data_IF_538225124362
#
_entry.id   IF_538225124362
#
_cell.length_a   1.000
_cell.length_b   1.000
_cell.length_c   1.000
_cell.angle_alpha   90.00
_cell.angle_beta   90.00
_cell.angle_gamma   90.00
#
_symmetry.space_group_name_H-M   'P 1'
#
loop_
_entity.id
_entity.type
_entity.pdbx_description
1 polymer ?
#
# COMPACT_ATOMS: atom_id res chain seq x y z
N UNK A 1 30.30 -18.96 -5.36
CA UNK A 1 28.93 -18.53 -5.29
C UNK A 1 28.53 -17.62 -3.94
N UNK A 2 28.37 -15.86 -4.09
CA UNK A 2 28.20 -15.42 -2.86
C UNK A 2 26.50 -15.24 -2.57
N UNK A 3 26.29 -15.63 -1.73
CA UNK A 3 24.93 -15.74 -0.97
C UNK A 3 24.39 -13.97 -1.18
N UNK A 4 23.26 -13.80 -2.11
CA UNK A 4 22.70 -12.25 -2.42
C UNK A 4 21.96 -12.39 -0.65
N UNK A 5 22.63 -11.94 0.44
CA UNK A 5 22.16 -11.02 1.64
C UNK A 5 20.34 -10.66 0.95
N UNK A 6 19.70 -10.93 1.30
CA UNK A 6 18.33 -10.13 1.73
C UNK A 6 18.68 -9.14 2.26
N UNK A 7 18.52 -7.51 1.38
CA UNK A 7 18.45 -6.43 1.81
C UNK A 7 17.52 -5.88 2.39
N UNK A 8 17.37 -5.37 3.52
CA UNK A 8 15.87 -5.09 3.83
C UNK A 8 15.92 -3.55 3.33
N UNK A 9 14.49 -3.38 3.20
CA UNK A 9 14.09 -2.46 2.48
C UNK A 9 14.65 -0.58 2.20
N UNK A 10 15.05 -1.34 1.34
CA UNK A 10 15.84 0.68 0.46
C UNK A 10 14.86 1.36 -0.52
N UNK A 11 14.89 2.72 0.51
CA UNK A 11 14.04 3.26 0.33
C UNK A 11 14.59 4.22 -0.74
N UNK A 12 14.35 4.01 -2.18
CA UNK A 12 15.34 4.99 -3.20
C UNK A 12 13.98 5.70 -3.84
N UNK A 13 14.58 7.56 -3.80
CA UNK A 13 12.90 7.83 -4.19
C UNK A 13 13.32 8.30 -5.27
N UNK A 14 12.33 8.20 -6.65
CA UNK A 14 12.32 9.08 -7.70
C UNK A 14 11.75 9.83 -7.72
N UNK A 15 12.34 11.12 -7.34
CA UNK A 15 11.79 12.88 -7.39
C UNK A 15 10.36 12.87 -6.63
N UNK A 16 9.53 12.08 -6.45
CA UNK A 16 8.13 12.44 -6.09
C UNK A 16 7.67 10.95 -5.78
N UNK A 17 7.96 9.97 -5.58
CA UNK A 17 7.51 9.15 -4.93
C UNK A 17 8.20 8.04 -3.71
N UNK A 18 7.59 8.09 -2.95
CA UNK A 18 7.91 7.28 -1.29
C UNK A 18 6.95 5.64 -2.24
N UNK A 19 8.36 5.07 -2.06
CA UNK A 19 8.08 3.21 -1.98
C UNK A 19 8.37 2.41 -0.76
N UNK A 20 6.86 2.13 -0.12
CA UNK A 20 6.58 1.65 0.87
C UNK A 20 6.20 0.17 1.04
N UNK A 21 7.61 -1.41 0.77
CA UNK A 21 6.81 -2.19 -0.08
C UNK A 21 7.37 -3.35 1.18
N UNK A 22 6.37 -4.06 0.82
CA UNK A 22 6.41 -5.45 1.31
C UNK A 22 6.30 -6.41 -0.07
N UNK A 23 6.90 -7.52 -0.15
CA UNK A 23 7.40 -8.51 -1.31
C UNK A 23 6.32 -8.36 -2.81
N UNK A 24 5.18 -8.47 -2.39
CA UNK A 24 3.92 -8.89 -3.28
C UNK A 24 3.05 -7.15 -3.47
N UNK A 25 3.25 -6.24 -2.34
CA UNK A 25 2.23 -5.11 -2.28
C UNK A 25 2.97 -4.10 -2.85
N UNK A 26 2.73 -3.35 -3.52
CA UNK A 26 3.43 -1.66 -3.95
C UNK A 26 2.57 -1.02 -3.07
N UNK A 27 2.88 -0.14 -2.23
CA UNK A 27 2.27 1.09 -1.49
C UNK A 27 3.30 2.54 -2.14
N UNK A 28 2.78 3.45 -2.38
CA UNK A 28 3.43 4.35 -2.78
C UNK A 28 2.80 5.43 -2.89
N UNK A 29 3.11 7.17 -2.67
CA UNK A 29 2.53 7.65 -2.68
C UNK A 29 3.05 8.89 -4.01
N UNK A 30 1.86 9.41 -4.42
CA UNK A 30 2.44 10.36 -5.63
C UNK A 30 1.37 11.65 -5.24
N UNK A 31 1.55 13.18 -5.29
CA UNK A 31 1.43 14.39 -5.13
C UNK A 31 0.85 14.25 -3.61
N UNK A 32 -0.78 14.01 -3.57
CA UNK A 32 -1.97 13.87 -2.65
C UNK A 32 -2.46 12.36 -2.15
N UNK A 33 -2.16 11.07 -3.28
CA UNK A 33 -3.06 10.32 -3.39
C UNK A 33 -1.57 8.92 -2.74
N UNK A 34 -2.15 8.16 -2.24
CA UNK A 34 -1.93 6.63 -1.87
C UNK A 34 -2.22 5.49 -2.26
N UNK A 35 -1.36 5.41 -3.56
CA UNK A 35 -1.70 3.92 -4.37
C UNK A 35 -0.80 2.50 -3.54
N UNK A 36 -2.39 1.73 -3.63
CA UNK A 36 -1.62 0.56 -3.15
C UNK A 36 -2.00 -0.46 -4.15
N UNK A 37 -0.99 -1.13 -4.84
CA UNK A 37 -1.15 -2.01 -5.87
C UNK A 37 -0.88 -3.69 -5.36
N UNK A 38 -1.90 -4.67 -5.77
CA UNK A 38 -1.45 -5.92 -5.84
C UNK A 38 -1.63 -6.93 -6.98
N UNK A 39 -1.55 -8.05 -6.81
CA UNK A 39 -0.80 -8.92 -8.53
C UNK A 39 -1.27 -9.87 -7.22
N UNK A 40 -2.34 -10.47 -8.43
CA UNK A 40 -2.91 -11.92 -7.93
C UNK A 40 -3.63 -12.86 -9.23
N UNK A 41 -2.66 -14.10 -9.03
CA UNK A 41 -3.22 -15.26 -9.78
C UNK A 41 -4.58 -15.93 -9.72
N UNK A 42 -5.06 -15.99 -8.58
CA UNK A 42 -6.42 -16.56 -8.28
C UNK A 42 -6.93 -15.84 -7.41
N UNK A 43 -8.33 -15.70 -7.93
CA UNK A 43 -9.54 -14.66 -7.23
C UNK A 43 -9.40 -15.01 -5.50
N UNK A 44 -9.61 -13.59 -5.32
CA UNK A 44 -9.91 -13.23 -3.82
C UNK A 44 -11.20 -12.77 -3.62
N UNK A 45 -12.08 -13.24 -2.62
CA UNK A 45 -13.19 -12.13 -2.65
C UNK A 45 -12.90 -11.28 -1.51
N UNK A 46 -11.85 -11.53 -0.78
CA UNK A 46 -11.44 -10.50 0.44
C UNK A 46 -11.26 -9.61 0.29
N UNK A 47 -10.24 -9.40 -1.42
CA UNK A 47 -9.98 -8.11 -1.28
C UNK A 47 -10.43 -6.81 -0.70
N UNK A 48 -11.31 -6.55 -0.29
CA UNK A 48 -11.59 -5.05 0.41
C UNK A 48 -11.49 -5.07 1.85
N UNK A 49 -10.95 -6.78 2.42
CA UNK A 49 -11.18 -6.69 3.79
C UNK A 49 -9.33 -6.51 3.72
N UNK A 50 -8.49 -6.90 3.02
CA UNK A 50 -7.07 -6.89 2.68
C UNK A 50 -6.68 -5.42 2.52
N UNK A 51 -7.08 -4.99 1.61
CA UNK A 51 -7.16 -3.71 1.41
C UNK A 51 -7.59 -2.36 2.75
N UNK A 52 -8.84 -2.76 3.51
CA UNK A 52 -8.64 -1.82 4.98
C UNK A 52 -6.97 -2.39 5.71
N UNK A 53 -6.62 -3.41 6.10
CA UNK A 53 -5.46 -3.50 6.84
C UNK A 53 -4.55 -2.90 6.04
N UNK A 54 -4.50 -2.75 4.98
CA UNK A 54 -3.11 -1.92 4.03
C UNK A 54 -3.17 -0.64 4.30
N UNK A 55 -4.21 0.03 3.89
CA UNK A 55 -4.56 1.40 4.45
C UNK A 55 -4.31 2.11 5.75
N UNK A 56 -5.19 1.31 6.73
CA UNK A 56 -5.19 1.20 8.21
C UNK A 56 -3.36 1.33 8.65
N UNK A 57 -2.90 0.34 7.91
CA UNK A 57 -1.65 0.05 8.26
C UNK A 57 -0.39 1.34 8.10
N UNK A 58 -0.34 2.05 6.56
CA UNK A 58 -0.09 3.22 5.93
C UNK A 58 -0.57 4.64 6.97
N UNK A 59 -1.45 4.82 7.04
CA UNK A 59 -1.64 6.06 7.39
C UNK A 59 -2.15 6.02 9.18
N UNK A 60 -1.48 4.79 9.80
CA UNK A 60 -0.70 4.67 11.32
C UNK A 60 0.44 5.30 11.32
N UNK A 61 1.22 5.58 10.09
CA UNK A 61 2.57 5.18 9.89
C UNK A 61 2.69 7.36 9.73
N UNK A 62 1.21 7.84 9.20
CA UNK A 62 1.63 8.63 8.48
C UNK A 62 0.71 10.12 9.63
N UNK A 63 0.03 9.62 10.40
CA UNK A 63 -0.46 10.51 11.60
C UNK A 63 -0.50 9.91 12.80
N UNK A 64 -0.10 11.28 13.92
CA UNK A 64 -0.33 11.53 15.30
C UNK A 64 -1.42 10.92 15.96
N UNK A 65 -1.64 10.52 17.22
CA UNK A 65 -2.15 9.14 17.74
C UNK A 65 -3.52 10.93 18.04
N UNK A 66 -2.73 12.00 18.74
CA UNK A 66 -3.12 12.88 19.52
C UNK A 66 -4.22 13.59 18.50
N UNK A 67 -3.24 14.07 17.28
CA UNK A 67 -4.37 14.85 16.00
C UNK A 67 -5.72 14.19 16.14
N UNK A 68 -5.55 12.29 15.83
CA UNK A 68 -7.07 11.63 15.74
C UNK A 68 -8.11 12.37 16.24
N UNK A 69 -8.15 12.82 18.03
CA UNK A 69 -8.93 12.97 18.63
C UNK A 69 -8.90 14.68 18.27
N UNK A 70 -8.67 15.40 17.34
CA UNK A 70 -8.76 16.69 17.35
C UNK A 70 -10.07 17.51 16.76
N UNK A 71 -10.84 18.38 16.92
CA UNK A 71 -11.75 18.94 15.93
C UNK A 71 -11.38 19.20 14.38
N UNK A 72 -10.22 19.18 14.49
CA UNK A 72 -9.96 20.32 12.97
C UNK A 72 -9.36 18.52 11.98
N UNK A 73 -10.36 18.60 10.95
CA UNK A 73 -9.92 17.58 9.74
C UNK A 73 -8.61 17.10 9.53
N UNK A 74 -8.03 16.08 9.85
CA UNK A 74 -6.98 15.77 9.54
C UNK A 74 -6.77 15.50 7.94
N UNK A 75 -5.99 16.00 6.79
CA UNK A 75 -5.37 15.71 5.81
C UNK A 75 -4.41 15.09 5.26
N UNK A 76 -4.88 13.83 5.03
CA UNK A 76 -4.24 12.51 4.61
C UNK A 76 -4.82 12.37 2.90
N UNK A 77 -3.87 11.62 2.80
CA UNK A 77 -3.80 11.14 0.79
C UNK A 77 -5.23 10.73 0.92
N UNK A 78 -5.71 10.63 -0.40
CA UNK A 78 -6.68 9.44 -0.72
C UNK A 78 -5.99 8.55 -1.22
N UNK A 79 -6.78 7.08 -0.53
CA UNK A 79 -6.02 5.58 -1.17
C UNK A 79 -6.89 5.33 -2.58
N UNK A 80 -6.01 4.60 -3.50
CA UNK A 80 -6.20 4.17 -4.57
C UNK A 80 -5.98 2.83 -4.98
N UNK A 81 -6.87 2.03 -4.84
CA UNK A 81 -6.50 0.40 -4.98
C UNK A 81 -6.89 0.00 -5.91
N UNK A 82 -5.61 -0.87 -6.77
CA UNK A 82 -5.20 -1.44 -8.28
C UNK A 82 -4.97 -2.82 -7.86
N UNK A 83 -5.87 -3.87 -8.34
CA UNK A 83 -5.72 -4.90 -8.16
C UNK A 83 -5.24 -5.74 -9.71
N UNK A 84 -4.42 -6.07 -9.93
CA UNK A 84 -3.38 -6.70 -11.51
C UNK A 84 -4.28 -7.90 -11.15
N UNK A 85 -5.40 -8.67 -12.00
CA UNK A 85 -6.01 -10.25 -11.75
C UNK A 85 -5.64 -11.01 -13.19
N UNK A 86 -4.91 -11.58 -13.07
CA UNK A 86 -4.45 -11.83 -14.38
C UNK A 86 -4.92 -14.14 -14.23
N UNK A 87 -5.49 -14.07 -13.10
CA UNK A 87 -5.71 -15.75 -13.00
C UNK A 87 -7.43 -16.19 -14.22
N UNK A 88 -7.59 -17.38 -14.40
CA UNK A 88 -8.10 -17.76 -15.17
C UNK A 88 -9.79 -17.93 -14.48
N UNK A 89 -10.10 -17.97 -13.54
CA UNK A 89 -11.48 -17.94 -12.81
C UNK A 89 -12.33 -16.24 -13.17
N UNK A 90 -13.01 -16.69 -12.95
CA UNK A 90 -14.30 -15.71 -13.28
C UNK A 90 -15.01 -15.28 -11.83
N UNK A 91 -14.86 -13.72 -11.75
CA UNK A 91 -15.32 -13.10 -10.47
C UNK A 91 -17.28 -13.69 -10.29
N UNK A 92 -17.56 -14.57 -9.40
CA UNK A 92 -18.48 -15.32 -8.94
C UNK A 92 -19.87 -13.76 -8.29
#
# INVERSE_FOLDING_TARGET
MKKKEQTDSMVITLENAIYMGMKNDLAFIIDTELFLYEHQSTYNPNMPLRDLFYISSEYQKLVDKKSLYSSVLQKIPAPQFIVFYNGTEKKK
#
